data_IF_583406423437
#
_entry.id   IF_583406423437
#
_cell.length_a   1.000
_cell.length_b   1.000
_cell.length_c   1.000
_cell.angle_alpha   90.00
_cell.angle_beta   90.00
_cell.angle_gamma   90.00
#
_symmetry.space_group_name_H-M   'P 1'
#
loop_
_entity.id
_entity.type
_entity.pdbx_description
1 polymer ?
#
# COMPACT_ATOMS: atom_id res chain seq x y z
N UNK A 1 3.61 -10.51 14.06
CA UNK A 1 4.39 -10.43 12.73
C UNK A 1 3.46 -9.95 12.07
N UNK A 2 3.78 -8.21 11.07
CA UNK A 2 2.45 -8.26 9.84
C UNK A 2 2.92 -9.26 9.17
N UNK A 3 2.25 -9.80 8.31
CA UNK A 3 1.79 -10.55 7.58
C UNK A 3 1.94 -9.90 5.97
N UNK A 4 2.31 -10.13 5.27
CA UNK A 4 2.39 -9.69 3.83
C UNK A 4 0.97 -9.11 3.26
N UNK A 5 0.31 -10.14 3.40
CA UNK A 5 -1.42 -9.61 3.05
C UNK A 5 -2.14 -8.53 3.33
N UNK A 6 -1.38 -7.99 4.94
CA UNK A 6 -1.97 -7.21 5.67
C UNK A 6 -1.00 -5.89 5.42
N UNK A 7 -0.07 -5.51 4.51
CA UNK A 7 0.59 -4.96 4.14
C UNK A 7 -0.10 -3.91 2.72
N UNK A 8 -0.35 -5.35 1.65
CA UNK A 8 -1.08 -5.25 0.58
C UNK A 8 -2.71 -4.47 1.08
N UNK A 9 -3.22 -5.06 2.09
CA UNK A 9 -4.67 -4.87 2.45
C UNK A 9 -4.35 -3.16 2.81
N UNK A 10 -3.48 -2.43 3.29
CA UNK A 10 -3.30 -1.34 3.93
C UNK A 10 -2.77 -0.15 2.70
N UNK A 11 -2.13 -0.97 1.53
CA UNK A 11 -1.78 -0.31 0.42
C UNK A 11 -3.24 -0.13 -0.15
N UNK A 12 -3.92 -1.29 -0.32
CA UNK A 12 -5.37 -1.30 -1.35
C UNK A 12 -5.61 -0.33 -0.49
N UNK A 13 -5.82 -0.14 0.30
CA UNK A 13 -6.47 0.86 1.73
C UNK A 13 -6.41 1.92 1.00
N UNK A 14 -5.01 2.54 1.22
CA UNK A 14 -4.92 4.24 0.80
C UNK A 14 -5.20 4.60 -0.45
N UNK A 15 -4.54 3.48 -0.98
CA UNK A 15 -4.87 4.33 -2.61
C UNK A 15 -5.74 4.08 -3.21
N UNK A 16 -6.92 3.02 -2.97
CA UNK A 16 -7.93 2.84 -3.05
C UNK A 16 -7.81 1.31 -4.05
N UNK A 17 -9.01 0.55 -4.00
CA UNK A 17 -9.09 -0.69 -5.04
C UNK A 17 -9.27 -0.54 -6.76
N UNK A 18 -9.75 0.94 -6.52
CA UNK A 18 -9.98 0.86 -8.69
C UNK A 18 -8.19 1.83 -9.33
N UNK A 19 -7.86 2.36 -7.92
CA UNK A 19 -6.51 2.53 -8.77
C UNK A 19 -5.53 1.40 -8.97
N UNK A 20 -5.63 0.73 -7.72
CA UNK A 20 -4.67 -0.51 -7.62
C UNK A 20 -5.29 -1.10 -9.17
N UNK A 21 -6.17 -1.71 -9.27
CA UNK A 21 -7.27 -2.62 -10.17
C UNK A 21 -6.38 -1.97 -11.31
N UNK A 22 -6.87 -0.54 -11.70
CA UNK A 22 -6.30 -0.36 -13.56
C UNK A 22 -4.34 -0.15 -13.53
N UNK A 23 -3.94 -0.03 -11.96
CA UNK A 23 -2.28 -0.29 -12.27
C UNK A 23 -1.91 -1.05 -12.37
N UNK A 24 -2.80 -2.56 -11.78
CA UNK A 24 -2.05 -4.13 -11.88
C UNK A 24 -3.04 -5.09 -12.78
N UNK A 25 -4.01 -4.56 -13.23
CA UNK A 25 -4.88 -5.35 -13.93
C UNK A 25 -5.63 -6.43 -12.42
N UNK A 26 -5.43 -6.68 -11.84
CA UNK A 26 -6.12 -6.78 -10.96
C UNK A 26 -7.61 -6.93 -10.41
N UNK A 27 -8.91 -7.69 -10.88
CA UNK A 27 -10.31 -7.16 -10.52
C UNK A 27 -10.09 -6.64 -9.30
N UNK A 28 -11.15 -5.65 -9.52
CA UNK A 28 -11.78 -4.99 -8.31
C UNK A 28 -12.27 -5.60 -7.17
N UNK A 29 -13.21 -6.35 -7.67
CA UNK A 29 -13.71 -7.68 -6.70
C UNK A 29 -12.70 -8.28 -5.95
N UNK A 30 -11.41 -8.52 -6.26
CA UNK A 30 -10.45 -9.58 -5.81
C UNK A 30 -9.80 -8.47 -4.44
N UNK A 31 -9.68 -7.17 -5.06
CA UNK A 31 -8.92 -6.67 -4.46
C UNK A 31 -10.02 -5.66 -2.79
N UNK A 32 -11.20 -5.82 -3.55
CA UNK A 32 -12.35 -5.82 -2.70
C UNK A 32 -12.06 -6.73 -1.62
N UNK A 33 -11.97 -8.20 -1.52
CA UNK A 33 -12.05 -9.31 -1.43
C UNK A 33 -10.79 -9.16 -0.23
N UNK A 34 -9.65 -8.73 -0.74
CA UNK A 34 -8.04 -8.80 0.20
C UNK A 34 -8.46 -7.49 0.80
N UNK A 35 -9.22 -6.64 0.23
CA UNK A 35 -9.53 -5.21 1.76
C UNK A 35 -10.03 -5.86 3.16
N UNK A 36 -11.36 -6.65 2.61
CA UNK A 36 -12.34 -6.63 3.35
C UNK A 36 -12.58 -8.16 4.27
N UNK A 37 -11.93 -8.90 3.65
CA UNK A 37 -11.56 -10.18 4.78
C UNK A 37 -9.87 -10.54 5.11
N UNK A 38 -10.05 -10.57 6.23
CA UNK A 38 -8.76 -10.68 7.16
C UNK A 38 -8.17 -11.90 6.38
N UNK A 39 -8.68 -13.14 6.58
CA UNK A 39 -8.62 -14.31 6.07
C UNK A 39 -8.04 -14.84 4.23
N UNK A 40 -8.73 -13.52 3.52
CA UNK A 40 -8.09 -13.39 2.18
C UNK A 40 -6.46 -13.35 1.80
N UNK A 41 -5.54 -14.83 1.37
CA UNK A 41 -4.52 -14.66 1.13
C UNK A 41 -4.30 -14.21 -0.09
N UNK A 42 -3.44 -13.37 -0.16
CA UNK A 42 -2.41 -12.74 -1.22
C UNK A 42 -1.72 -13.82 -2.27
N UNK A 43 -1.78 -14.03 -3.36
CA UNK A 43 -1.16 -14.82 -4.34
C UNK A 43 0.15 -14.10 -4.97
N UNK A 44 1.54 -14.80 -4.56
CA UNK A 44 2.25 -14.73 -5.17
C UNK A 44 2.75 -13.38 -6.46
N UNK A 45 1.75 -13.76 -7.36
CA UNK A 45 1.33 -12.96 -8.51
C UNK A 45 0.74 -11.57 -8.48
N UNK A 46 -0.21 -11.95 -7.51
CA UNK A 46 -1.10 -10.59 -6.98
C UNK A 46 0.23 -9.54 -6.19
N UNK A 47 1.14 -9.80 -5.17
CA UNK A 47 1.91 -9.59 -4.68
C UNK A 47 2.85 -8.82 -5.47
N UNK A 48 3.06 -9.29 -6.61
CA UNK A 48 4.68 -9.20 -7.58
C UNK A 48 3.66 -8.01 -8.61
N UNK A 49 2.22 -8.49 -9.25
CA UNK A 49 1.75 -7.57 -9.94
C UNK A 49 1.25 -5.63 -9.26
N UNK A 50 1.06 -6.06 -8.09
CA UNK A 50 1.19 -4.66 -7.00
C UNK A 50 2.54 -4.14 -7.28
N UNK A 51 3.40 -5.05 -6.37
CA UNK A 51 4.86 -4.24 -5.92
C UNK A 51 5.62 -3.93 -7.44
N UNK A 52 5.28 -4.51 -9.09
CA UNK A 52 5.65 -3.96 -10.16
C UNK A 52 5.16 -2.28 -10.37
N UNK A 53 3.79 -2.48 -10.34
CA UNK A 53 3.11 -1.52 -10.70
C UNK A 53 3.29 -0.12 -9.59
N UNK A 54 3.67 -0.32 -8.47
CA UNK A 54 4.12 0.57 -7.20
C UNK A 54 5.23 0.18 -6.70
N UNK A 55 6.36 0.43 -7.58
CA UNK A 55 7.94 0.09 -7.10
C UNK A 55 8.50 0.87 -6.08
N UNK A 56 7.37 2.22 -5.71
CA UNK A 56 7.74 2.52 -4.50
C UNK A 56 7.59 2.24 -2.94
N UNK A 57 6.70 1.12 -2.46
CA UNK A 57 6.06 0.07 -1.89
C UNK A 57 6.66 -1.31 -2.19
N UNK A 58 7.45 -1.32 -3.32
CA UNK A 58 7.93 -2.78 -3.72
C UNK A 58 8.55 -3.78 -2.18
N UNK A 59 9.30 -2.92 -1.43
CA UNK A 59 10.46 -3.19 -0.71
C UNK A 59 9.51 -3.56 0.98
N UNK A 60 8.56 -2.44 1.03
CA UNK A 60 7.86 -2.42 1.92
C UNK A 60 6.72 -3.33 2.27
N UNK A 61 6.10 -4.25 0.75
CA UNK A 61 5.21 -5.27 0.52
C UNK A 61 5.77 -6.56 0.85
N UNK A 62 6.85 -6.75 0.14
CA UNK A 62 8.01 -7.90 0.96
C UNK A 62 8.31 -8.03 1.95
N UNK A 63 9.43 -7.27 2.30
CA UNK A 63 10.29 -7.22 3.57
C UNK A 63 9.48 -6.41 5.12
N UNK A 64 8.69 -5.41 4.95
CA UNK A 64 7.81 -4.42 6.10
C UNK A 64 9.27 -3.48 5.84
N UNK A 65 10.60 -3.91 5.28
CA UNK A 65 10.95 -2.43 5.87
C UNK A 65 10.95 -1.27 4.34
N UNK A 66 11.47 0.29 4.85
CA UNK A 66 11.19 0.94 4.24
C UNK A 66 12.96 1.45 3.93
N UNK A 67 13.16 2.05 3.07
CA UNK A 67 14.41 2.80 2.80
C UNK A 67 13.96 4.30 1.88
N UNK A 68 14.12 5.58 2.42
CA UNK A 68 13.50 6.59 2.04
C UNK A 68 14.57 7.16 1.22
N UNK A 69 16.01 6.68 1.22
CA UNK A 69 17.38 6.84 0.47
C UNK A 69 16.98 6.59 -0.52
N UNK A 70 16.45 5.12 -0.67
CA UNK A 70 16.14 4.61 -2.09
C UNK A 70 14.63 5.13 -2.89
N UNK A 71 14.38 6.12 -2.40
CA UNK A 71 12.37 6.15 -2.36
C UNK A 71 11.50 5.24 -2.11
N UNK A 72 11.29 4.14 -1.00
CA UNK A 72 11.05 2.74 -0.96
C UNK A 72 10.48 3.61 0.49
N UNK A 73 8.83 3.62 0.13
CA UNK A 73 8.21 4.42 1.61
C UNK A 73 7.17 3.28 1.83
N UNK A 74 7.03 3.33 2.71
CA UNK A 74 5.13 2.85 3.37
C UNK A 74 4.15 3.97 3.43
N UNK A 75 2.62 3.37 2.74
CA UNK A 75 1.84 3.96 3.42
C UNK A 75 1.73 5.05 4.51
N UNK A 76 2.05 4.18 5.61
CA UNK A 76 1.84 5.06 7.02
C UNK A 76 3.01 6.21 7.01
N UNK A 77 4.29 5.92 6.26
CA UNK A 77 5.21 7.36 5.85
C UNK A 77 4.49 8.34 5.23
N UNK A 78 4.01 8.23 4.16
CA UNK A 78 3.17 9.22 2.94
C UNK A 78 2.02 9.59 4.05
N UNK A 79 1.22 8.91 4.88
CA UNK A 79 -0.23 9.67 5.22
C UNK A 79 0.85 10.27 6.52
N UNK A 80 1.29 9.96 7.35
CA UNK A 80 2.43 10.97 8.04
C UNK A 80 2.88 12.63 7.32
N UNK A 81 3.58 12.49 6.17
CA UNK A 81 4.45 13.11 5.28
C UNK A 81 2.89 13.82 4.79
N UNK A 82 1.95 13.75 4.40
CA UNK A 82 0.49 14.37 4.12
C UNK A 82 0.46 15.32 5.30
N UNK A 83 0.07 14.65 6.45
CA UNK A 83 -0.69 15.74 7.78
C UNK A 83 0.66 16.52 7.79
N UNK A 84 1.95 16.42 7.92
CA UNK A 84 3.00 17.39 7.74
C UNK A 84 3.17 18.66 6.88
N UNK A 85 2.54 17.89 5.79
CA UNK A 85 2.37 19.09 4.77
C UNK A 85 0.96 20.17 4.66
N UNK A 86 0.11 19.40 5.54
CA UNK A 86 -0.89 20.62 6.00
C UNK A 86 -0.29 21.25 6.48
N UNK A 87 -0.47 22.79 6.36
CA UNK A 87 0.38 23.50 7.68
C UNK A 87 -0.84 23.59 8.65
N UNK A 88 -0.20 23.50 9.44
CA UNK A 88 -0.76 24.10 10.95
C UNK A 88 -0.04 25.19 11.37
N UNK A 89 -0.54 26.13 9.73
CA UNK A 89 -0.07 27.65 10.10
C UNK A 89 -1.50 28.00 11.45
N UNK A 90 -1.01 28.13 12.84
CA UNK A 90 -1.40 28.27 13.96
C UNK A 90 -2.36 29.84 13.73
N UNK A 91 -2.73 29.82 14.42
CA UNK A 91 -2.90 30.95 15.05
C UNK A 91 -4.38 31.18 16.37
N UNK A 92 -3.46 30.76 17.49
CA UNK A 92 -3.38 31.85 18.73
C UNK A 92 -4.82 32.59 19.35
#
# INVERSE_FOLDING_TARGET
MELTQDRVRALVHMLGQKAVSQATGIKEERLKTIRYKADANVRTNELDAIAGAYQQYSLWLRTGEIDLTRGQISPAYVEADLKLAAPEAGSR
#
